data_IF_713561079742
#
_entry.id   IF_713561079742
#
_cell.length_a   1.000
_cell.length_b   1.000
_cell.length_c   1.000
_cell.angle_alpha   90.00
_cell.angle_beta   90.00
_cell.angle_gamma   90.00
#
_symmetry.space_group_name_H-M   'P 1'
#
loop_
_entity.id
_entity.type
_entity.pdbx_description
1 polymer ?
#
# COMPACT_ATOMS: atom_id res chain seq x y z
N UNK A 1 -59.04 -26.84 -68.86
CA UNK A 1 -58.22 -27.01 -67.66
C UNK A 1 -58.63 -26.01 -66.47
N UNK A 2 -59.06 -27.05 -65.32
CA UNK A 2 -59.58 -27.03 -64.00
C UNK A 2 -58.76 -26.81 -62.87
N UNK A 3 -58.17 -25.75 -62.20
CA UNK A 3 -57.46 -25.42 -61.57
C UNK A 3 -58.62 -25.66 -60.19
N UNK A 4 -57.74 -27.19 -59.84
CA UNK A 4 -58.18 -27.59 -58.11
C UNK A 4 -57.78 -26.53 -56.88
N UNK A 5 -58.64 -25.78 -56.31
CA UNK A 5 -58.42 -25.73 -54.93
C UNK A 5 -57.78 -26.20 -53.95
N UNK A 6 -56.73 -26.10 -53.53
CA UNK A 6 -56.65 -26.92 -52.05
C UNK A 6 -57.03 -25.78 -50.56
N UNK A 7 -57.85 -26.56 -50.06
CA UNK A 7 -57.95 -25.68 -48.70
C UNK A 7 -57.02 -26.13 -47.53
N UNK A 8 -56.30 -25.34 -47.32
CA UNK A 8 -55.62 -25.01 -46.26
C UNK A 8 -56.31 -25.07 -44.97
N UNK A 9 -56.93 -26.72 -44.27
CA UNK A 9 -57.22 -26.27 -42.96
C UNK A 9 -56.58 -25.98 -41.83
N UNK A 10 -56.43 -24.59 -41.20
CA UNK A 10 -56.02 -24.04 -39.91
C UNK A 10 -56.07 -25.17 -38.54
N UNK A 11 -55.15 -26.07 -38.76
CA UNK A 11 -55.12 -26.39 -37.10
C UNK A 11 -54.81 -25.33 -36.17
N UNK A 12 -55.61 -24.58 -35.11
CA UNK A 12 -55.24 -24.18 -34.33
C UNK A 12 -54.58 -24.78 -32.80
N UNK A 13 -53.60 -24.19 -32.94
CA UNK A 13 -52.57 -25.56 -31.61
C UNK A 13 -52.44 -24.30 -30.70
N UNK A 14 -53.76 -24.09 -29.60
CA UNK A 14 -53.39 -23.60 -28.16
C UNK A 14 -51.85 -24.11 -27.44
N UNK A 15 -51.13 -22.85 -28.12
CA UNK A 15 -49.61 -22.87 -27.68
C UNK A 15 -49.86 -22.89 -26.12
N UNK A 16 -49.74 -23.39 -24.95
CA UNK A 16 -49.69 -23.19 -23.62
C UNK A 16 -48.13 -22.56 -23.66
N UNK A 17 -48.51 -20.78 -23.31
CA UNK A 17 -47.04 -20.17 -22.96
C UNK A 17 -47.02 -20.58 -21.73
N UNK A 18 -46.25 -21.94 -21.65
CA UNK A 18 -45.25 -22.04 -20.40
C UNK A 18 -44.25 -20.74 -19.81
N UNK A 19 -44.77 -19.78 -18.66
CA UNK A 19 -43.71 -18.77 -17.76
C UNK A 19 -42.57 -19.54 -18.01
N UNK A 20 -41.67 -18.71 -18.02
CA UNK A 20 -40.36 -19.47 -17.91
C UNK A 20 -40.36 -19.20 -16.26
N UNK A 21 -40.14 -20.45 -15.59
CA UNK A 21 -39.26 -20.30 -14.13
C UNK A 21 -38.81 -19.49 -13.71
N UNK A 22 -38.62 -18.74 -12.36
CA UNK A 22 -38.29 -18.13 -12.00
C UNK A 22 -36.58 -18.15 -11.83
N UNK A 23 -35.63 -17.17 -13.18
CA UNK A 23 -34.62 -17.47 -12.84
C UNK A 23 -34.08 -17.46 -11.20
N UNK A 24 -33.74 -18.17 -10.77
CA UNK A 24 -33.05 -18.00 -9.43
C UNK A 24 -31.65 -17.97 -9.86
N UNK A 25 -31.62 -16.15 -10.13
CA UNK A 25 -29.81 -15.81 -10.08
C UNK A 25 -29.82 -16.89 -8.84
N UNK A 26 -28.62 -17.74 -8.88
CA UNK A 26 -27.89 -17.70 -7.44
C UNK A 26 -26.95 -17.15 -7.75
N UNK A 27 -27.06 -16.33 -6.47
CA UNK A 27 -25.87 -14.98 -5.80
C UNK A 27 -24.43 -15.86 -5.65
N UNK A 28 -23.83 -16.37 -7.09
CA UNK A 28 -22.35 -16.95 -7.04
C UNK A 28 -21.96 -16.00 -5.87
N UNK A 29 -21.90 -16.83 -4.68
CA UNK A 29 -21.12 -16.25 -3.66
C UNK A 29 -19.81 -15.49 -4.14
N UNK A 30 -19.41 -14.11 -3.48
CA UNK A 30 -18.58 -13.21 -4.12
C UNK A 30 -17.12 -14.04 -2.88
N UNK A 31 -16.97 -15.63 -2.89
CA UNK A 31 -15.78 -15.75 -2.92
C UNK A 31 -15.19 -15.80 -4.03
N UNK A 32 -14.22 -14.59 -4.21
CA UNK A 32 -13.49 -14.86 -4.85
C UNK A 32 -12.46 -15.26 -4.38
N UNK A 33 -11.82 -16.45 -4.77
CA UNK A 33 -10.60 -17.71 -4.88
C UNK A 33 -9.88 -16.45 -4.57
N UNK A 34 -8.91 -16.21 -3.27
CA UNK A 34 -8.04 -15.42 -3.07
C UNK A 34 -6.83 -16.25 -3.52
N UNK A 35 -6.48 -16.41 -4.56
CA UNK A 35 -5.04 -16.84 -4.94
C UNK A 35 -3.96 -16.11 -4.48
N UNK A 36 -3.57 -17.25 -3.52
CA UNK A 36 -2.02 -16.33 -3.08
C UNK A 36 -1.15 -16.01 -4.01
N UNK A 37 -1.15 -14.52 -4.60
CA UNK A 37 -0.21 -14.62 -5.68
C UNK A 37 0.99 -14.51 -4.62
N UNK A 38 1.68 -16.02 -5.47
CA UNK A 38 2.93 -16.05 -4.59
C UNK A 38 4.02 -15.05 -5.27
N UNK A 39 4.39 -14.52 -4.42
CA UNK A 39 5.32 -13.31 -4.55
C UNK A 39 6.62 -14.20 -5.12
N UNK A 40 6.39 -14.33 -6.40
CA UNK A 40 7.83 -14.99 -6.94
C UNK A 40 8.75 -14.32 -6.98
N UNK A 41 10.27 -14.33 -6.08
CA UNK A 41 11.14 -13.81 -6.06
C UNK A 41 11.92 -13.88 -8.31
N UNK A 42 11.33 -13.37 -9.04
CA UNK A 42 12.00 -12.93 -9.58
C UNK A 42 13.12 -12.29 -9.32
N UNK A 43 14.46 -12.97 -9.67
CA UNK A 43 15.38 -11.91 -9.86
C UNK A 43 15.13 -10.56 -10.69
N UNK A 44 14.80 -9.69 -9.64
CA UNK A 44 15.06 -8.55 -10.95
C UNK A 44 16.46 -8.32 -11.87
N UNK A 45 16.30 -8.60 -12.78
CA UNK A 45 17.45 -8.00 -13.78
C UNK A 45 17.83 -6.58 -13.39
N UNK A 46 19.46 -6.73 -13.40
CA UNK A 46 19.63 -5.40 -13.43
C UNK A 46 19.20 -4.12 -14.10
N UNK A 47 18.22 -4.17 -15.35
CA UNK A 47 17.95 -3.56 -16.27
C UNK A 47 16.38 -2.87 -15.89
N UNK A 48 16.36 -3.76 -15.00
CA UNK A 48 15.12 -3.22 -13.69
C UNK A 48 15.28 -2.54 -12.86
N UNK A 49 16.17 -2.81 -12.25
CA UNK A 49 17.20 -1.52 -11.29
C UNK A 49 17.51 -0.23 -11.89
N UNK A 50 18.21 -0.13 -12.91
CA UNK A 50 18.11 0.32 -13.77
C UNK A 50 17.43 1.82 -14.36
N UNK A 51 16.33 1.21 -14.62
CA UNK A 51 15.20 1.77 -15.43
C UNK A 51 14.39 2.35 -13.88
N UNK A 52 14.36 1.60 -13.04
CA UNK A 52 13.72 2.07 -11.70
C UNK A 52 14.23 3.40 -10.86
N UNK A 53 15.94 3.15 -11.35
CA UNK A 53 16.58 4.54 -10.97
C UNK A 53 16.72 5.66 -11.82
N UNK A 54 16.44 4.96 -13.19
CA UNK A 54 15.86 6.43 -14.49
C UNK A 54 14.86 6.71 -14.09
N UNK A 55 13.90 6.48 -13.89
CA UNK A 55 12.48 6.77 -13.30
C UNK A 55 12.40 7.83 -12.37
N UNK A 56 12.96 7.58 -11.13
CA UNK A 56 13.25 7.77 -9.77
C UNK A 56 13.86 9.10 -10.60
N UNK A 57 14.73 9.48 -10.96
CA UNK A 57 16.20 10.92 -11.14
C UNK A 57 15.58 11.53 -12.54
N UNK A 58 14.09 11.07 -13.00
CA UNK A 58 13.42 11.80 -14.07
C UNK A 58 13.53 13.03 -13.96
N UNK A 59 13.57 14.39 -14.56
CA UNK A 59 13.74 15.29 -14.11
C UNK A 59 12.53 16.10 -14.51
N UNK A 60 11.27 16.11 -15.37
CA UNK A 60 10.21 16.27 -15.69
C UNK A 60 9.06 15.56 -14.92
N UNK A 61 9.44 14.04 -14.80
CA UNK A 61 8.23 13.82 -13.74
C UNK A 61 8.38 12.28 -13.13
N UNK A 62 9.67 12.40 -12.25
CA UNK A 62 10.02 11.41 -11.04
C UNK A 62 9.07 10.68 -10.55
N UNK A 63 9.08 9.33 -10.56
CA UNK A 63 8.17 8.12 -10.30
C UNK A 63 9.22 7.52 -9.24
N UNK A 64 9.44 7.48 -8.45
CA UNK A 64 9.65 6.71 -7.06
C UNK A 64 9.09 4.94 -6.76
N UNK A 65 8.02 4.98 -7.52
CA UNK A 65 7.26 3.72 -7.07
C UNK A 65 7.55 2.32 -7.70
N UNK A 66 8.59 2.27 -8.47
CA UNK A 66 9.13 1.39 -9.00
C UNK A 66 10.47 0.98 -7.93
N UNK A 67 10.94 2.16 -7.84
CA UNK A 67 12.62 1.79 -6.94
C UNK A 67 11.85 1.67 -5.53
N UNK A 68 10.59 2.08 -4.56
CA UNK A 68 9.97 1.44 -3.44
C UNK A 68 9.60 -0.10 -3.38
N UNK A 69 9.32 -0.49 -4.53
CA UNK A 69 8.91 -1.79 -4.90
C UNK A 69 9.95 -2.65 -5.09
N UNK A 70 10.70 -2.18 -5.39
CA UNK A 70 12.70 -3.08 -5.56
C UNK A 70 13.29 -3.12 -4.06
N UNK A 71 13.10 -1.49 -3.41
CA UNK A 71 13.08 -1.76 -1.86
C UNK A 71 12.54 -2.54 -1.25
N UNK A 72 10.86 -2.67 -1.32
CA UNK A 72 10.41 -4.04 -0.66
C UNK A 72 10.83 -5.21 -1.27
N UNK A 73 11.21 -5.42 -2.03
CA UNK A 73 11.77 -6.86 -2.65
C UNK A 73 12.86 -7.05 -2.18
N UNK A 74 14.23 -6.34 -1.51
CA UNK A 74 14.85 -6.30 -1.16
C UNK A 74 14.83 -6.53 0.41
N UNK A 75 13.57 -6.22 0.79
CA UNK A 75 13.57 -6.72 2.45
C UNK A 75 12.85 -7.53 2.44
N UNK A 76 12.94 -8.45 1.72
CA UNK A 76 12.56 -9.84 1.51
C UNK A 76 13.68 -10.57 2.04
N UNK A 77 14.67 -10.35 1.94
CA UNK A 77 16.04 -11.32 2.74
C UNK A 77 16.04 -11.16 4.23
N UNK A 78 15.87 -11.75 4.49
CA UNK A 78 15.38 -12.13 6.45
C UNK A 78 16.98 -11.30 6.75
N UNK A 79 18.10 -11.81 6.16
CA UNK A 79 19.44 -10.86 7.23
C UNK A 79 19.40 -9.89 7.17
N UNK A 80 19.34 -9.35 5.92
CA UNK A 80 19.58 -7.58 5.29
C UNK A 80 18.06 -7.46 6.27
N UNK A 81 16.75 -7.87 6.74
CA UNK A 81 15.67 -7.16 7.45
C UNK A 81 16.49 -7.30 9.20
N UNK A 82 17.20 -8.53 9.65
CA UNK A 82 17.33 -8.42 10.80
C UNK A 82 18.49 -7.57 11.02
N UNK A 83 19.49 -7.65 10.33
CA UNK A 83 20.42 -5.98 10.46
C UNK A 83 19.60 -5.12 10.59
N UNK A 84 19.18 -4.18 9.65
CA UNK A 84 18.35 -2.91 9.62
C UNK A 84 17.31 -3.08 11.09
N UNK A 85 17.00 -4.24 11.70
CA UNK A 85 16.02 -3.47 12.63
C UNK A 85 16.50 -4.15 14.12
N UNK A 86 18.13 -4.70 14.00
CA UNK A 86 18.56 -4.49 14.97
C UNK A 86 19.42 -3.55 15.28
N UNK A 87 19.54 -2.36 14.38
CA UNK A 87 20.16 -1.14 14.62
C UNK A 87 18.92 -0.07 14.98
N UNK A 88 17.81 -0.17 14.08
CA UNK A 88 17.12 0.38 14.31
C UNK A 88 16.33 0.20 16.30
N UNK A 89 16.48 -0.75 16.64
CA UNK A 89 16.08 -1.23 17.74
C UNK A 89 16.77 -1.28 18.71
N UNK A 90 18.19 -1.05 18.55
CA UNK A 90 19.76 -0.05 19.61
C UNK A 90 19.71 0.93 19.59
N UNK A 91 18.95 1.95 18.34
CA UNK A 91 19.03 3.15 18.60
C UNK A 91 18.40 4.02 19.03
N UNK A 92 16.47 2.80 18.98
CA UNK A 92 15.42 2.91 20.26
C UNK A 92 15.51 2.92 21.51
N UNK A 93 16.49 1.99 21.72
CA UNK A 93 16.72 1.76 23.11
C UNK A 93 17.95 2.32 23.54
N UNK A 94 18.85 3.31 23.04
CA UNK A 94 19.66 4.07 23.69
C UNK A 94 19.01 5.83 24.48
N UNK A 95 19.07 5.80 25.43
CA UNK A 95 18.92 7.09 26.57
C UNK A 95 19.17 8.12 25.57
N UNK A 96 18.01 9.09 25.63
CA UNK A 96 18.12 10.31 24.76
C UNK A 96 17.73 11.63 25.84
N UNK A 97 18.45 12.66 25.39
CA UNK A 97 18.42 14.35 26.28
C UNK A 97 17.88 15.25 25.16
N UNK A 98 16.80 16.14 25.48
CA UNK A 98 16.65 17.23 25.36
C UNK A 98 17.49 17.73 25.92
N UNK A 99 18.11 18.96 24.91
CA UNK A 99 19.00 20.35 25.49
C UNK A 99 18.01 21.94 24.68
N UNK A 100 18.06 22.07 25.85
CA UNK A 100 17.68 23.97 25.56
C UNK A 100 19.24 24.60 24.56
N UNK A 101 18.38 25.59 24.24
CA UNK A 101 19.48 26.30 22.91
C UNK A 101 20.67 27.09 24.30
N UNK A 102 21.07 27.12 25.52
CA UNK A 102 21.81 27.25 25.79
C UNK A 102 22.71 25.83 26.31
N UNK A 103 22.39 25.03 25.61
CA UNK A 103 23.15 24.10 25.90
C UNK A 103 22.47 22.86 27.13
N UNK A 104 22.27 23.39 28.19
CA UNK A 104 21.57 22.31 29.10
C UNK A 104 20.23 21.71 28.72
N UNK A 105 20.51 20.36 29.43
CA UNK A 105 19.54 19.50 29.36
C UNK A 105 18.01 20.09 30.22
N UNK A 106 17.25 19.98 29.04
CA UNK A 106 15.88 20.19 29.55
C UNK A 106 15.28 18.97 29.93
N UNK A 107 15.25 18.60 31.41
CA UNK A 107 14.23 17.35 31.97
C UNK A 107 12.72 17.55 31.54
N UNK A 108 12.38 18.71 31.51
CA UNK A 108 10.87 18.70 31.73
C UNK A 108 10.34 18.35 29.95
N UNK A 109 11.02 18.80 29.49
CA UNK A 109 10.26 18.47 27.58
C UNK A 109 11.20 16.71 27.14
N UNK A 110 12.31 16.95 27.71
CA UNK A 110 12.81 15.08 27.90
C UNK A 110 11.75 14.07 28.21
N UNK A 111 11.26 14.50 29.65
CA UNK A 111 10.11 13.68 30.26
C UNK A 111 8.96 13.41 29.23
N UNK A 112 8.49 14.63 28.97
CA UNK A 112 7.46 14.87 28.06
C UNK A 112 7.49 13.84 26.87
N UNK A 113 8.41 14.24 25.91
CA UNK A 113 8.57 13.24 24.99
C UNK A 113 8.75 12.03 25.61
N UNK A 114 9.36 11.32 26.30
CA UNK A 114 9.81 9.67 26.59
C UNK A 114 8.02 9.48 26.51
N UNK A 115 7.35 10.29 27.37
CA UNK A 115 6.38 9.33 28.12
C UNK A 115 4.85 9.35 26.44
N UNK A 116 5.12 9.76 25.43
CA UNK A 116 4.38 10.09 24.42
C UNK A 116 4.26 9.00 23.78
N UNK A 117 3.42 8.28 23.82
CA UNK A 117 2.98 7.22 22.59
C UNK A 117 3.20 7.17 21.65
N UNK A 118 3.43 8.36 21.08
CA UNK A 118 3.60 8.41 19.28
C UNK A 118 5.30 8.84 19.44
N UNK A 119 5.57 9.11 19.56
CA UNK A 119 7.04 9.21 19.87
C UNK A 119 7.55 8.28 19.36
N UNK A 120 7.84 7.11 19.75
CA UNK A 120 8.46 5.58 19.38
C UNK A 120 8.38 5.25 17.67
N UNK A 121 6.89 5.53 17.63
CA UNK A 121 6.42 5.59 16.17
C UNK A 121 7.51 6.79 15.15
N UNK A 122 6.94 7.81 15.93
CA UNK A 122 7.87 8.97 14.87
C UNK A 122 9.77 9.07 14.60
N UNK A 123 10.39 8.35 15.95
CA UNK A 123 11.05 7.97 15.90
C UNK A 123 11.50 6.22 14.62
N UNK A 124 10.99 5.76 15.10
CA UNK A 124 11.28 4.71 14.31
C UNK A 124 11.04 5.19 12.61
N UNK A 125 10.23 6.07 12.10
CA UNK A 125 9.95 6.06 10.43
C UNK A 125 11.32 6.93 10.61
N UNK A 126 11.46 7.85 11.29
CA UNK A 126 12.62 8.58 11.05
C UNK A 126 14.13 7.52 10.72
N UNK A 127 14.02 6.90 11.49
CA UNK A 127 15.62 5.67 11.45
C UNK A 127 15.18 4.62 9.79
N UNK A 128 13.98 5.05 9.61
CA UNK A 128 13.64 3.91 8.41
C UNK A 128 14.55 4.61 7.13
N UNK A 129 13.81 6.12 7.19
CA UNK A 129 14.38 7.30 6.31
C UNK A 129 15.74 6.76 6.24
N UNK A 130 17.07 6.03 6.91
CA UNK A 130 17.83 6.27 6.06
C UNK A 130 18.30 4.60 5.41
N UNK A 131 17.08 3.86 5.00
CA UNK A 131 16.96 2.72 4.34
C UNK A 131 16.43 3.51 3.17
N UNK A 132 15.16 4.38 3.12
CA UNK A 132 14.69 4.09 2.03
C UNK A 132 14.81 5.68 1.49
N UNK A 133 16.15 6.63 1.91
CA UNK A 133 16.21 7.79 1.61
C UNK A 133 15.27 8.86 1.88
N UNK A 134 13.74 8.73 2.69
CA UNK A 134 13.25 9.68 3.43
C UNK A 134 12.16 8.55 4.19
N UNK A 135 11.05 10.08 4.96
CA UNK A 135 10.19 9.56 5.36
C UNK A 135 9.23 10.60 5.85
N UNK A 136 7.74 10.52 5.64
CA UNK A 136 6.97 11.82 5.64
C UNK A 136 5.94 11.74 6.33
N UNK A 137 5.49 12.34 6.94
CA UNK A 137 4.89 12.07 8.81
C UNK A 137 3.98 12.70 8.64
N UNK A 138 2.68 12.73 8.62
CA UNK A 138 1.79 13.47 8.93
C UNK A 138 1.34 12.76 10.38
N UNK A 139 0.89 14.56 11.31
CA UNK A 139 1.07 14.70 12.64
C UNK A 139 -0.63 15.06 12.06
N UNK A 140 -1.62 14.50 13.29
CA UNK A 140 -3.32 14.52 13.63
C UNK A 140 -3.30 14.58 15.00
N UNK A 141 -4.47 15.82 15.04
CA UNK A 141 -4.90 15.51 16.32
C UNK A 141 -5.64 13.97 16.96
N UNK A 142 -5.57 13.38 17.84
CA UNK A 142 -5.91 12.24 18.59
C UNK A 142 -7.00 12.84 19.65
N UNK A 143 -8.26 12.16 19.70
CA UNK A 143 -9.18 12.49 20.83
C UNK A 143 -8.50 11.34 22.43
N UNK A 144 -8.03 10.22 22.15
CA UNK A 144 -7.23 9.37 22.91
C UNK A 144 -6.09 9.50 22.99
N UNK A 145 -4.95 9.85 22.05
CA UNK A 145 -3.68 10.21 22.36
C UNK A 145 -3.05 11.33 22.47
N UNK A 146 -3.85 12.32 22.05
CA UNK A 146 -3.89 13.69 21.86
C UNK A 146 -3.18 13.99 20.69
N UNK A 147 -2.05 13.41 20.30
CA UNK A 147 -1.45 13.38 18.53
C UNK A 147 -1.15 11.89 18.06
N UNK A 148 -1.09 11.62 16.98
CA UNK A 148 -1.12 10.66 16.39
C UNK A 148 0.00 10.96 15.30
N UNK A 149 0.82 10.01 14.61
CA UNK A 149 1.67 10.44 13.27
C UNK A 149 1.38 8.92 12.36
N UNK A 150 1.11 9.54 11.08
CA UNK A 150 0.92 8.37 10.07
C UNK A 150 2.15 8.73 9.15
N UNK A 151 3.06 7.68 8.70
CA UNK A 151 3.62 7.35 7.55
C UNK A 151 3.00 7.57 6.57
N UNK A 152 3.34 8.69 5.69
CA UNK A 152 2.76 8.51 3.95
C UNK A 152 3.59 7.87 3.81
N UNK A 153 2.60 6.85 2.29
CA UNK A 153 3.13 6.26 1.75
C UNK A 153 4.15 6.29 0.39
N UNK A 154 5.89 5.91 0.92
CA UNK A 154 6.64 6.56 -0.06
C UNK A 154 6.57 6.00 -1.16
N UNK A 155 6.13 5.75 -1.93
CA UNK A 155 5.75 5.77 -3.25
C UNK A 155 5.08 6.70 -3.81
N UNK A 156 4.75 7.55 -3.08
CA UNK A 156 3.48 9.07 -3.26
C UNK A 156 4.34 9.92 -3.09
N UNK A 157 5.46 10.41 -2.59
CA UNK A 157 6.28 10.84 -2.28
C UNK A 157 7.49 11.33 -3.21
N UNK A 158 7.67 12.21 -3.51
CA UNK A 158 8.55 13.14 -4.52
C UNK A 158 9.20 13.97 -4.16
N UNK A 159 10.46 13.64 -3.13
CA UNK A 159 11.19 14.78 -1.74
C UNK A 159 11.64 15.81 -2.81
N UNK A 160 12.01 15.71 -4.47
CA UNK A 160 12.67 17.19 -4.59
C UNK A 160 12.02 18.10 -5.41
N UNK A 161 10.48 17.60 -5.55
CA UNK A 161 9.77 18.62 -6.01
C UNK A 161 8.90 19.29 -4.51
N UNK A 162 9.54 18.64 -3.26
CA UNK A 162 8.18 19.10 -2.03
C UNK A 162 6.83 18.09 -2.39
N UNK A 163 6.70 17.85 -3.53
CA UNK A 163 5.07 16.92 -3.33
C UNK A 163 4.60 15.74 -3.25
N UNK A 164 3.56 15.12 -2.54
CA UNK A 164 2.98 13.99 -2.16
C UNK A 164 1.63 14.10 -1.93
#
# INVERSE_FOLDING_TARGET
MKKKKKYNMRTTNTEVQKQPAPIIRQREGLVRKIVPKAICRVRKDMDSWRHALRQADCVDRPRRRLLMDLYADVMLDALLTSQIEQRIGRTMSAEFSLKDTTGKVDEESTRVLSEAVWFPLLLRYMLESVFYGHSLVEFSASEVSGLEVTLIPRQNVVPEEGLF
#
